data_IF_285145850598
#
_entry.id   IF_285145850598
#
_cell.length_a   1.000
_cell.length_b   1.000
_cell.length_c   1.000
_cell.angle_alpha   90.00
_cell.angle_beta   90.00
_cell.angle_gamma   90.00
#
_symmetry.space_group_name_H-M   'P 1'
#
loop_
_entity.id
_entity.type
_entity.pdbx_description
1 polymer ?
#
# COMPACT_ATOMS: atom_id res chain seq x y z
N UNK A 1 -18.42 39.64 15.28
CA UNK A 1 -17.56 38.34 14.87
C UNK A 1 -18.46 37.46 13.84
N UNK A 2 -18.01 37.61 12.41
CA UNK A 2 -18.72 36.43 11.44
C UNK A 2 -18.40 35.24 11.48
N UNK A 3 -19.46 34.65 12.42
CA UNK A 3 -19.63 33.15 12.30
C UNK A 3 -21.03 32.65 12.06
N UNK A 4 -20.90 32.01 10.89
CA UNK A 4 -21.90 30.85 10.27
C UNK A 4 -22.14 30.06 11.91
N UNK A 5 -23.19 29.76 12.58
CA UNK A 5 -23.20 28.82 13.76
C UNK A 5 -23.33 27.62 12.47
N UNK A 6 -24.03 27.33 11.45
CA UNK A 6 -24.00 25.83 10.56
C UNK A 6 -22.67 25.49 10.14
N UNK A 7 -21.37 26.71 10.18
CA UNK A 7 -20.24 25.77 9.84
C UNK A 7 -19.21 25.17 10.41
N UNK A 8 -19.76 25.69 11.58
CA UNK A 8 -18.75 25.41 12.95
C UNK A 8 -19.77 24.13 13.97
N UNK A 9 -20.88 23.89 13.55
CA UNK A 9 -21.78 22.80 14.32
C UNK A 9 -20.67 21.35 14.40
N UNK A 10 -21.46 20.84 15.46
CA UNK A 10 -20.42 20.01 15.87
C UNK A 10 -20.60 19.23 14.99
N UNK A 11 -22.16 18.87 14.32
CA UNK A 11 -22.15 17.71 12.85
C UNK A 11 -21.37 18.02 11.67
N UNK A 12 -20.49 19.07 11.62
CA UNK A 12 -20.03 19.20 10.59
C UNK A 12 -18.19 18.43 10.89
N UNK A 13 -17.34 18.52 9.80
CA UNK A 13 -16.45 18.08 9.68
C UNK A 13 -15.19 19.12 10.22
N UNK A 14 -15.69 20.65 9.91
CA UNK A 14 -14.88 21.84 10.45
C UNK A 14 -15.25 22.10 11.80
N UNK A 15 -16.16 21.16 12.48
CA UNK A 15 -16.72 21.54 13.88
C UNK A 15 -15.74 20.40 14.85
N UNK A 16 -15.63 19.50 14.29
CA UNK A 16 -14.90 18.16 14.77
C UNK A 16 -13.68 18.28 14.74
N UNK A 17 -12.62 19.32 13.61
CA UNK A 17 -11.95 20.06 13.84
C UNK A 17 -11.27 21.06 14.79
N UNK A 18 -12.65 21.53 14.99
CA UNK A 18 -12.83 23.20 15.77
C UNK A 18 -12.60 22.05 17.41
N UNK A 19 -13.31 21.32 17.59
CA UNK A 19 -13.29 20.70 18.73
C UNK A 19 -11.78 19.80 18.78
N UNK A 20 -11.04 19.54 17.91
CA UNK A 20 -9.74 18.95 18.18
C UNK A 20 -8.71 20.07 18.32
N UNK A 21 -8.89 21.22 18.23
CA UNK A 21 -7.78 22.13 18.12
C UNK A 21 -8.56 22.69 19.62
N UNK A 22 -9.63 22.93 20.22
CA UNK A 22 -9.82 23.74 21.71
C UNK A 22 -9.82 22.61 22.61
N UNK A 23 -10.44 21.37 22.50
CA UNK A 23 -11.07 20.26 23.61
C UNK A 23 -10.73 19.29 23.28
N UNK A 24 -9.32 18.53 22.85
CA UNK A 24 -8.57 17.17 22.32
C UNK A 24 -9.74 15.88 23.33
N UNK A 25 -9.48 16.06 24.72
CA UNK A 25 -10.13 15.16 25.73
C UNK A 25 -11.45 14.50 25.26
N UNK A 26 -12.51 15.92 24.87
CA UNK A 26 -13.50 15.27 24.12
C UNK A 26 -13.71 14.81 22.73
N UNK A 27 -12.91 14.41 21.55
CA UNK A 27 -12.48 14.43 20.31
C UNK A 27 -12.79 12.55 20.24
N UNK A 28 -14.16 12.15 19.84
CA UNK A 28 -14.07 10.45 19.96
C UNK A 28 -13.48 10.05 18.75
N UNK A 29 -12.66 8.72 18.66
CA UNK A 29 -11.84 8.62 17.62
C UNK A 29 -12.47 7.58 16.58
N UNK A 30 -14.06 7.68 16.57
CA UNK A 30 -14.66 7.31 15.36
C UNK A 30 -14.51 8.67 14.83
N UNK A 31 -15.03 9.93 15.12
CA UNK A 31 -14.87 11.47 14.26
C UNK A 31 -13.59 11.44 13.86
N UNK A 32 -12.37 11.43 15.13
CA UNK A 32 -10.91 11.39 13.93
C UNK A 32 -10.57 10.23 12.78
N UNK A 33 -11.25 9.21 12.84
CA UNK A 33 -11.48 8.10 11.88
C UNK A 33 -11.86 8.48 10.23
N UNK A 34 -13.17 8.87 10.41
CA UNK A 34 -14.07 9.43 9.42
C UNK A 34 -13.76 10.88 8.83
N UNK A 35 -13.22 11.54 9.82
CA UNK A 35 -12.88 13.31 9.16
C UNK A 35 -11.60 12.83 7.73
N UNK A 36 -12.18 13.52 6.96
CA UNK A 36 -10.96 13.96 5.75
C UNK A 36 -10.37 15.04 5.78
N UNK A 37 -8.90 14.77 5.94
CA UNK A 37 -8.17 15.89 6.21
C UNK A 37 -7.55 16.82 4.95
N UNK A 38 -7.70 16.03 3.63
CA UNK A 38 -7.19 16.77 2.49
C UNK A 38 -8.99 17.78 2.18
N UNK A 39 -9.72 17.28 2.27
CA UNK A 39 -10.84 17.66 1.88
C UNK A 39 -11.45 19.23 3.30
N UNK A 40 -10.97 18.79 4.65
CA UNK A 40 -10.48 20.16 5.59
C UNK A 40 -9.91 21.29 4.78
N UNK A 41 -8.57 20.56 5.10
CA UNK A 41 -7.72 21.65 4.77
C UNK A 41 -8.07 22.64 3.06
N UNK A 42 -8.91 21.90 2.22
CA UNK A 42 -9.42 22.71 0.94
C UNK A 42 -10.38 24.01 1.76
N UNK A 43 -11.35 23.24 2.34
CA UNK A 43 -12.32 24.11 2.77
C UNK A 43 -11.63 25.03 3.96
N UNK A 44 -10.74 25.13 4.56
CA UNK A 44 -9.70 26.22 4.88
C UNK A 44 -8.80 27.07 4.01
N UNK A 45 -8.50 26.43 3.37
CA UNK A 45 -8.02 27.16 1.94
C UNK A 45 -8.83 28.27 1.20
N UNK A 46 -9.95 27.87 0.82
CA UNK A 46 -11.36 28.09 -0.07
C UNK A 46 -12.02 28.34 0.46
N UNK A 47 -12.69 28.76 1.51
CA UNK A 47 -13.71 29.00 2.34
C UNK A 47 -15.02 29.23 1.83
N UNK A 48 -16.35 28.59 1.22
CA UNK A 48 -17.31 28.95 1.05
C UNK A 48 -18.24 30.66 1.46
N UNK A 49 -17.49 31.20 2.93
CA UNK A 49 -18.02 32.43 3.74
C UNK A 49 -16.52 32.97 4.18
N UNK A 50 -16.97 34.16 3.94
CA UNK A 50 -15.56 35.00 4.34
C UNK A 50 -15.19 34.76 6.41
N UNK A 51 -14.05 33.43 6.23
CA UNK A 51 -13.59 33.13 7.24
C UNK A 51 -12.42 33.85 8.40
N UNK A 52 -12.31 34.44 9.61
CA UNK A 52 -11.31 35.28 9.61
C UNK A 52 -10.04 34.62 10.19
N UNK A 53 -8.74 35.20 9.50
CA UNK A 53 -7.68 34.71 9.40
C UNK A 53 -7.47 34.29 11.33
N UNK A 54 -7.50 34.35 12.03
CA UNK A 54 -7.36 34.03 13.65
C UNK A 54 -7.97 32.76 13.55
N UNK A 55 -9.84 32.42 12.66
CA UNK A 55 -10.23 31.43 12.64
C UNK A 55 -9.71 30.22 12.24
N UNK A 56 -8.97 30.55 10.84
CA UNK A 56 -7.82 29.77 10.18
C UNK A 56 -6.74 28.88 10.84
N UNK A 57 -6.17 29.94 11.15
CA UNK A 57 -5.39 29.20 12.12
C UNK A 57 -4.86 28.29 13.12
N UNK A 58 -6.28 28.67 14.10
CA UNK A 58 -7.01 27.44 14.69
C UNK A 58 -7.52 26.50 14.42
N UNK A 59 -8.33 26.11 12.88
CA UNK A 59 -8.77 25.23 12.49
C UNK A 59 -7.29 24.04 11.97
N UNK A 60 -6.17 25.05 11.31
CA UNK A 60 -4.92 24.60 11.05
C UNK A 60 -4.70 23.69 12.55
N UNK A 61 -4.24 24.38 13.03
CA UNK A 61 -3.48 23.75 14.49
C UNK A 61 -4.92 22.43 14.57
N UNK A 62 -6.23 22.39 14.70
CA UNK A 62 -6.91 21.09 14.75
C UNK A 62 -6.92 20.26 14.03
N UNK A 63 -6.36 20.54 12.37
CA UNK A 63 -6.06 19.83 11.13
C UNK A 63 -5.25 18.90 11.84
N UNK A 64 -3.99 19.77 11.94
CA UNK A 64 -2.91 18.87 11.92
C UNK A 64 -2.95 17.59 13.84
N UNK A 65 -3.86 18.27 14.42
CA UNK A 65 -3.70 16.99 15.59
C UNK A 65 -4.29 16.10 15.16
N UNK A 66 -5.50 16.62 14.65
CA UNK A 66 -6.70 14.94 13.86
C UNK A 66 -5.16 14.29 12.93
N UNK A 67 -4.29 14.54 12.12
CA UNK A 67 -3.37 14.26 11.44
C UNK A 67 -2.45 13.18 12.62
N UNK A 68 -1.87 14.11 13.55
CA UNK A 68 -1.06 13.13 14.69
C UNK A 68 -1.59 12.06 15.37
N UNK A 69 -3.27 12.08 15.63
CA UNK A 69 -3.74 11.05 16.39
C UNK A 69 -3.88 9.92 15.19
N UNK A 70 -4.17 9.84 14.24
CA UNK A 70 -4.17 8.88 12.99
C UNK A 70 -3.08 8.51 13.41
N UNK A 71 -1.53 8.88 12.72
CA UNK A 71 -0.22 8.52 12.83
C UNK A 71 -1.05 7.51 14.06
N UNK A 72 -0.94 8.09 15.38
CA UNK A 72 -0.53 7.17 16.78
C UNK A 72 -1.44 5.98 16.89
N UNK A 73 -2.69 5.87 15.90
CA UNK A 73 -3.91 4.74 16.17
C UNK A 73 -3.00 4.05 14.79
N UNK A 74 -2.64 4.72 14.06
CA UNK A 74 -1.98 3.66 12.87
C UNK A 74 -0.67 2.72 13.46
N UNK A 75 -0.34 2.94 14.29
CA UNK A 75 1.64 3.18 15.08
C UNK A 75 0.79 2.14 15.89
N UNK A 76 -0.39 1.96 16.72
CA UNK A 76 -0.87 1.09 17.62
C UNK A 76 -1.19 0.00 17.17
N UNK A 77 -2.32 0.25 16.18
CA UNK A 77 -2.71 -1.10 15.29
C UNK A 77 -1.82 -1.91 15.15
N UNK A 78 -0.75 -1.05 13.53
CA UNK A 78 0.41 -2.18 13.91
C UNK A 78 1.26 -3.26 14.96
N UNK A 79 1.51 -1.99 16.36
CA UNK A 79 1.77 -2.60 17.43
C UNK A 79 1.41 -4.01 17.33
N UNK A 80 -0.20 -3.79 17.89
CA UNK A 80 -0.76 -5.07 18.07
C UNK A 80 -0.72 -6.44 16.68
N UNK A 81 -0.79 -5.67 15.93
CA UNK A 81 -0.79 -6.94 14.74
C UNK A 81 1.32 -7.73 14.58
N UNK A 82 1.98 -6.93 15.16
CA UNK A 82 3.27 -7.31 14.54
C UNK A 82 3.06 -8.33 15.91
N UNK A 83 2.96 -8.01 17.23
CA UNK A 83 2.69 -8.56 18.23
C UNK A 83 2.33 -10.01 18.15
N UNK A 84 0.93 -9.93 17.34
CA UNK A 84 0.08 -10.91 17.62
C UNK A 84 1.07 -12.19 16.24
N UNK A 85 1.44 -11.57 15.03
CA UNK A 85 2.80 -12.26 14.37
C UNK A 85 3.42 -13.11 14.80
N UNK A 86 4.50 -11.81 15.61
CA UNK A 86 5.57 -13.06 16.06
C UNK A 86 5.11 -13.79 17.03
N UNK A 87 3.95 -13.91 17.87
CA UNK A 87 3.92 -14.83 18.87
C UNK A 87 3.25 -16.58 18.06
N UNK A 88 2.36 -16.00 16.88
CA UNK A 88 1.86 -17.12 16.15
C UNK A 88 3.38 -17.82 15.36
N UNK A 89 4.40 -16.78 15.12
CA UNK A 89 5.64 -17.52 14.49
C UNK A 89 6.74 -17.80 15.44
N UNK A 90 6.42 -18.13 16.55
CA UNK A 90 7.61 -18.29 17.62
C UNK A 90 6.61 -20.06 17.41
N UNK A 91 7.95 -20.72 17.34
CA UNK A 91 7.67 -22.12 16.99
C UNK A 91 7.87 -22.74 18.71
N UNK A 92 6.20 -22.77 18.81
CA UNK A 92 6.36 -23.94 20.17
C UNK A 92 7.29 -24.85 19.77
N UNK A 93 8.25 -25.22 21.51
CA UNK A 93 9.74 -25.77 21.66
C UNK A 93 8.62 -27.69 21.37
N UNK A 94 8.08 -27.64 20.18
CA UNK A 94 8.14 -29.23 20.11
C UNK A 94 9.07 -30.13 19.39
N UNK A 95 9.99 -30.78 20.06
CA UNK A 95 11.07 -31.61 19.72
C UNK A 95 10.60 -32.09 19.02
N UNK A 96 10.54 -31.80 17.53
CA UNK A 96 11.07 -32.94 16.29
C UNK A 96 11.62 -33.31 16.26
N UNK A 97 11.60 -34.57 16.38
CA UNK A 97 12.85 -35.76 16.51
C UNK A 97 13.88 -35.36 15.28
N UNK A 98 14.58 -34.42 14.95
CA UNK A 98 15.62 -34.18 13.94
C UNK A 98 15.81 -35.84 13.82
N UNK A 99 15.11 -36.52 12.82
CA UNK A 99 15.66 -38.28 12.08
C UNK A 99 15.67 -38.17 10.58
N UNK A 100 15.65 -37.19 10.24
CA UNK A 100 15.56 -37.22 8.48
C UNK A 100 15.79 -36.27 7.76
N UNK A 101 16.71 -35.36 8.51
CA UNK A 101 16.61 -34.48 6.81
C UNK A 101 18.43 -33.46 7.23
N UNK A 102 19.44 -34.72 7.67
CA UNK A 102 21.18 -34.33 7.56
C UNK A 102 21.50 -35.78 6.37
N UNK A 103 22.01 -35.18 5.45
CA UNK A 103 23.10 -35.82 4.73
C UNK A 103 24.07 -36.76 5.98
N UNK A 104 24.39 -37.70 6.26
CA UNK A 104 24.94 -38.90 6.72
C UNK A 104 26.34 -38.22 6.53
N UNK A 105 27.06 -38.27 7.19
CA UNK A 105 28.55 -37.76 7.76
C UNK A 105 29.26 -38.30 6.74
N UNK A 106 29.53 -39.52 6.33
CA UNK A 106 29.71 -40.47 5.35
C UNK A 106 28.89 -41.19 4.51
N UNK A 107 28.17 -40.91 3.09
CA UNK A 107 28.13 -41.44 2.07
C UNK A 107 28.88 -42.09 1.54
N UNK A 108 28.94 -43.79 2.13
CA UNK A 108 29.48 -45.19 1.59
C UNK A 108 29.60 -45.19 -0.02
N UNK A 109 29.71 -44.46 -1.11
CA UNK A 109 29.47 -44.83 -2.49
C UNK A 109 29.93 -46.47 -2.65
N UNK A 110 30.89 -46.97 -1.96
CA UNK A 110 31.33 -47.83 -2.42
C UNK A 110 30.41 -49.28 -2.49
N UNK A 111 29.81 -49.19 -1.23
CA UNK A 111 28.50 -50.25 -0.86
C UNK A 111 27.43 -50.19 -2.15
N UNK A 112 27.60 -49.52 -3.21
CA UNK A 112 26.65 -49.50 -3.84
C UNK A 112 26.94 -50.55 -5.54
N UNK A 113 26.01 -52.00 -4.63
CA UNK A 113 26.32 -52.99 -5.78
C UNK A 113 25.83 -52.44 -7.17
N UNK A 114 25.68 -51.57 -8.03
CA UNK A 114 25.32 -51.24 -9.26
C UNK A 114 25.44 -52.22 -10.46
N UNK A 115 24.87 -53.47 -9.97
CA UNK A 115 24.84 -54.85 -10.74
C UNK A 115 24.36 -54.12 -12.19
N UNK A 116 25.35 -54.94 -13.10
CA UNK A 116 25.58 -55.21 -15.03
C UNK A 116 24.06 -54.79 -15.19
N UNK A 117 24.32 -53.78 -16.35
CA UNK A 117 23.97 -53.60 -17.99
C UNK A 117 23.72 -52.55 -18.25
N UNK A 118 25.04 -51.50 -18.71
CA UNK A 118 24.71 -50.52 -19.69
C UNK A 118 23.58 -50.87 -20.75
N UNK A 119 22.50 -50.56 -20.81
CA UNK A 119 21.82 -50.45 -22.16
C UNK A 119 21.50 -49.18 -22.50
N UNK A 120 22.44 -48.37 -23.17
CA UNK A 120 22.44 -47.40 -24.00
C UNK A 120 21.17 -47.37 -25.45
N UNK A 121 19.91 -46.65 -24.09
CA UNK A 121 18.67 -46.55 -25.25
C UNK A 121 18.48 -44.97 -24.96
N UNK A 122 19.53 -44.56 -26.13
CA UNK A 122 19.00 -43.08 -27.34
C UNK A 122 17.52 -43.01 -26.76
N UNK A 123 17.89 -41.48 -26.03
CA UNK A 123 16.75 -40.80 -25.82
C UNK A 123 17.22 -39.42 -26.62
N UNK A 124 16.95 -38.69 -28.22
CA UNK A 124 17.86 -37.57 -28.66
C UNK A 124 16.87 -36.86 -28.00
N UNK A 125 17.69 -36.16 -27.39
CA UNK A 125 17.26 -34.36 -26.55
C UNK A 125 16.66 -33.45 -27.90
N UNK A 126 15.52 -33.37 -27.77
CA UNK A 126 15.04 -32.62 -28.75
C UNK A 126 14.66 -31.40 -28.52
N UNK A 127 15.36 -30.78 -27.16
CA UNK A 127 15.09 -29.37 -26.25
C UNK A 127 15.78 -28.35 -26.70
N UNK A 128 16.52 -28.23 -27.90
CA UNK A 128 17.34 -26.95 -28.01
C UNK A 128 17.21 -26.53 -29.33
N UNK A 129 16.38 -25.19 -28.91
CA UNK A 129 15.47 -24.09 -29.49
C UNK A 129 17.06 -23.88 -29.66
N UNK A 130 17.63 -23.16 -31.17
CA UNK A 130 18.88 -22.42 -32.11
C UNK A 130 18.31 -21.00 -31.38
N UNK A 131 19.62 -20.04 -31.22
CA UNK A 131 19.69 -18.62 -31.09
C UNK A 131 18.68 -17.68 -31.50
N UNK A 132 18.40 -17.92 -33.12
CA UNK A 132 17.51 -17.36 -33.52
C UNK A 132 16.16 -17.14 -33.48
N UNK A 133 15.57 -18.16 -32.40
CA UNK A 133 14.16 -18.53 -31.89
C UNK A 133 13.74 -16.81 -30.87
N UNK A 134 14.83 -16.34 -30.67
CA UNK A 134 14.74 -15.70 -29.53
C UNK A 134 14.56 -13.92 -29.57
N UNK A 135 14.19 -14.05 -31.12
CA UNK A 135 14.54 -12.24 -31.41
C UNK A 135 13.15 -12.08 -32.27
N UNK A 136 12.58 -10.88 -31.53
CA UNK A 136 10.94 -10.36 -31.89
C UNK A 136 11.42 -9.63 -33.55
N UNK A 137 10.54 -10.30 -34.45
CA UNK A 137 10.69 -9.35 -35.51
C UNK A 137 9.84 -7.82 -35.67
N UNK A 138 11.23 -7.03 -35.99
CA UNK A 138 10.52 -5.84 -36.11
C UNK A 138 9.51 -5.89 -37.30
N UNK A 139 8.65 -5.90 -37.58
CA UNK A 139 7.54 -5.09 -38.65
C UNK A 139 6.66 -4.40 -38.23
N UNK A 140 6.76 -2.75 -38.61
CA UNK A 140 6.25 -2.18 -38.59
C UNK A 140 4.84 -1.98 -38.85
N UNK A 141 4.19 -1.52 -37.65
CA UNK A 141 3.16 -1.02 -37.73
C UNK A 141 2.72 0.29 -37.94
N UNK A 142 2.83 1.40 -38.70
CA UNK A 142 2.68 2.55 -38.68
C UNK A 142 1.86 3.34 -37.44
N UNK A 143 2.99 4.15 -36.85
CA UNK A 143 2.06 5.61 -36.58
C UNK A 143 1.05 6.38 -37.28
N UNK A 144 0.21 6.70 -36.80
CA UNK A 144 -0.91 7.54 -37.57
C UNK A 144 -2.22 7.80 -36.01
N UNK A 145 -1.03 9.38 -35.27
CA UNK A 145 -1.97 9.91 -34.37
C UNK A 145 -3.37 10.13 -34.44
N UNK A 146 -3.71 9.45 -33.49
CA UNK A 146 -4.73 9.69 -32.69
C UNK A 146 -4.80 10.65 -32.01
N UNK A 147 -4.53 12.08 -32.08
CA UNK A 147 -4.69 13.13 -31.51
C UNK A 147 -5.11 13.91 -32.57
N UNK A 148 -5.91 14.91 -32.86
CA UNK A 148 -6.21 16.44 -33.49
C UNK A 148 -6.75 16.37 -34.59
N UNK A 149 -8.13 16.01 -34.85
CA UNK A 149 -8.80 17.18 -36.17
C UNK A 149 -9.16 18.49 -35.48
N UNK A 150 -8.88 19.41 -35.32
CA UNK A 150 -9.18 20.77 -35.68
C UNK A 150 -10.09 21.48 -36.18
N UNK A 151 -11.38 21.37 -36.21
CA UNK A 151 -12.64 21.46 -37.38
C UNK A 151 -12.05 23.57 -37.51
N UNK A 152 -12.00 23.90 -38.37
CA UNK A 152 -11.78 25.40 -39.01
C UNK A 152 -12.62 25.43 -39.59
N UNK A 153 -13.69 26.02 -40.30
CA UNK A 153 -15.08 26.25 -40.75
C UNK A 153 -14.55 27.53 -42.23
N UNK A 154 -14.64 26.92 -43.34
CA UNK A 154 -14.42 27.92 -44.44
C UNK A 154 -14.62 29.34 -44.71
N UNK A 155 -13.08 30.02 -44.79
CA UNK A 155 -13.89 31.09 -45.97
C UNK A 155 -15.02 32.00 -46.28
N UNK A 156 -14.90 33.36 -45.85
CA UNK A 156 -15.79 34.48 -46.61
C UNK A 156 -14.43 35.30 -47.38
#
# INVERSE_FOLDING_TARGET
MFYSHSLLSRKSQLGTVWMAAYQQSRLQKSHVIVTDISHTVEQIMFPKAPLALRLSGNLLLGVTRIYSKKVDYLHDDWNKFFSQVIIKLKPVNTSITFQAVTLPDTFELDAMDFGETVNLMESSDSHKKTLDDNTLSEDNIVDEDMYISFHVPGAG
#
